data_IF_945826605498
#
_entry.id   IF_945826605498
#
_cell.length_a   1.000
_cell.length_b   1.000
_cell.length_c   1.000
_cell.angle_alpha   90.00
_cell.angle_beta   90.00
_cell.angle_gamma   90.00
#
_symmetry.space_group_name_H-M   'P 1'
#
loop_
_entity.id
_entity.type
_entity.pdbx_description
1 polymer ?
#
# COMPACT_ATOMS: atom_id res chain seq x y z
N UNK A 1 -25.19 6.80 -2.84
CA UNK A 1 -24.75 7.03 -1.32
C UNK A 1 -23.10 7.07 -0.78
N UNK A 2 -22.86 8.39 -1.19
CA UNK A 2 -21.03 8.62 -0.71
C UNK A 2 -20.02 7.43 -0.77
N UNK A 3 -18.95 8.45 -2.28
CA UNK A 3 -17.70 7.97 -2.14
C UNK A 3 -17.01 8.40 -0.54
N UNK A 4 -15.79 7.53 -0.23
CA UNK A 4 -14.63 7.88 0.29
C UNK A 4 -14.46 8.37 1.75
N UNK A 5 -15.18 7.36 2.29
CA UNK A 5 -15.03 7.11 3.37
C UNK A 5 -13.81 6.00 3.83
N UNK A 6 -12.42 5.63 4.62
CA UNK A 6 -11.92 4.92 4.74
C UNK A 6 -12.77 3.49 5.44
N UNK A 7 -12.64 2.17 5.16
CA UNK A 7 -13.43 1.22 6.34
C UNK A 7 -12.34 0.08 6.67
N UNK A 8 -12.90 0.30 7.98
CA UNK A 8 -11.87 -0.49 8.65
C UNK A 8 -11.70 -2.04 7.66
N UNK A 9 -11.03 -2.66 8.43
CA UNK A 9 -10.81 -4.17 7.62
C UNK A 9 -11.78 -5.09 8.05
N UNK A 10 -11.99 -5.73 7.74
CA UNK A 10 -12.74 -7.11 8.54
C UNK A 10 -11.77 -7.55 9.79
N UNK A 11 -12.31 -8.29 10.24
CA UNK A 11 -11.93 -8.64 11.87
C UNK A 11 -11.03 -9.61 11.66
N UNK A 12 -9.99 -9.57 12.28
CA UNK A 12 -8.45 -10.62 12.10
C UNK A 12 -8.11 -10.12 11.25
N UNK A 13 -8.39 -9.29 10.29
CA UNK A 13 -7.30 -8.93 8.67
C UNK A 13 -6.56 -7.41 9.48
N UNK A 14 -5.43 -7.14 9.21
CA UNK A 14 -4.77 -6.03 8.93
C UNK A 14 -4.85 -5.32 7.80
N UNK A 15 -5.86 -4.19 7.30
CA UNK A 15 -5.67 -3.43 6.21
C UNK A 15 -3.96 -2.65 5.97
N UNK A 16 -3.48 -2.89 4.93
CA UNK A 16 -2.46 -2.33 4.17
C UNK A 16 -2.98 -0.83 2.97
N UNK A 17 -2.97 -0.03 3.04
CA UNK A 17 -2.63 0.88 1.81
C UNK A 17 -1.82 1.44 1.25
N UNK A 18 -1.63 1.13 0.09
CA UNK A 18 -0.59 1.62 -0.40
C UNK A 18 -0.75 2.75 -1.77
N UNK A 19 0.59 3.55 -1.81
CA UNK A 19 0.62 4.39 -2.98
C UNK A 19 1.69 4.46 -3.83
N UNK A 20 1.71 4.95 -4.82
CA UNK A 20 3.13 5.14 -6.01
C UNK A 20 2.93 6.54 -6.51
N UNK A 21 4.18 7.27 -6.29
CA UNK A 21 4.43 8.31 -7.08
C UNK A 21 5.32 8.34 -8.07
N UNK A 22 5.47 8.78 -9.00
CA UNK A 22 6.22 9.26 -10.24
C UNK A 22 6.65 10.55 -10.03
N UNK A 23 7.88 10.87 -10.07
CA UNK A 23 8.53 12.35 -10.76
C UNK A 23 8.07 12.82 -11.92
N UNK A 24 8.13 14.07 -12.31
CA UNK A 24 7.59 14.92 -13.42
C UNK A 24 8.62 14.46 -14.61
N UNK A 25 9.15 14.46 -14.45
CA UNK A 25 10.46 14.02 -15.21
C UNK A 25 10.90 12.56 -15.48
N UNK A 26 10.08 11.62 -14.57
CA UNK A 26 10.49 9.96 -14.84
C UNK A 26 11.25 9.68 -14.57
N UNK A 27 12.39 10.04 -13.64
CA UNK A 27 13.88 9.38 -13.14
C UNK A 27 13.87 9.23 -11.83
N UNK A 28 12.40 9.41 -10.91
CA UNK A 28 12.65 9.15 -9.63
C UNK A 28 10.71 8.82 -9.10
N UNK A 29 10.60 7.58 -8.61
CA UNK A 29 9.60 7.49 -7.63
C UNK A 29 9.82 7.24 -6.21
N UNK A 30 8.85 7.39 -5.48
CA UNK A 30 8.46 6.72 -4.35
C UNK A 30 7.19 6.12 -3.89
N UNK A 31 7.79 4.56 -3.08
CA UNK A 31 6.74 4.00 -2.98
C UNK A 31 6.50 3.79 -1.46
N UNK A 32 5.10 4.10 -1.33
CA UNK A 32 4.86 3.73 0.25
C UNK A 32 3.50 2.89 0.94
N UNK A 33 3.29 2.98 1.92
CA UNK A 33 1.68 2.65 2.40
C UNK A 33 1.72 2.46 4.17
N UNK A 34 0.92 1.97 4.74
CA UNK A 34 0.25 2.60 5.79
C UNK A 34 -0.69 0.72 6.22
N UNK A 35 -0.05 0.12 7.29
CA UNK A 35 -0.88 -0.86 7.91
C UNK A 35 -1.57 -0.08 8.83
N UNK A 36 -3.18 -0.46 8.99
CA UNK A 36 -4.15 -0.32 10.14
C UNK A 36 -4.73 -1.50 10.98
N UNK A 37 -4.86 -1.36 11.91
CA UNK A 37 -5.51 -3.09 12.70
C UNK A 37 -7.24 -2.62 12.40
N UNK A 38 -7.60 -3.68 12.87
CA UNK A 38 -9.30 -3.67 12.93
C UNK A 38 -9.96 -2.22 14.08
N UNK A 39 -9.12 -1.95 14.93
CA UNK A 39 -9.63 -1.35 15.67
C UNK A 39 -8.89 0.25 15.51
N UNK A 40 -8.66 0.41 14.01
CA UNK A 40 -7.73 1.88 13.32
C UNK A 40 -6.69 2.32 14.48
N UNK A 41 -5.92 0.93 14.57
CA UNK A 41 -5.02 1.61 15.55
C UNK A 41 -3.81 1.40 13.75
N UNK A 42 -3.05 2.40 14.32
CA UNK A 42 -1.29 2.25 13.64
C UNK A 42 -0.89 0.96 13.79
N UNK A 43 -0.38 0.42 12.88
CA UNK A 43 0.74 -0.99 12.78
C UNK A 43 2.29 -0.84 12.74
N UNK A 44 1.85 -0.13 11.20
CA UNK A 44 3.38 0.36 10.52
C UNK A 44 2.81 1.05 9.65
N UNK A 45 4.01 2.06 8.98
CA UNK A 45 4.28 2.23 7.66
C UNK A 45 5.45 2.16 7.03
N UNK A 46 5.64 2.56 5.81
CA UNK A 46 7.17 2.38 5.08
C UNK A 46 6.88 3.26 3.83
N UNK A 47 8.40 3.47 3.55
CA UNK A 47 8.27 4.26 2.40
C UNK A 47 10.05 3.62 1.58
N UNK A 48 10.11 3.91 0.49
CA UNK A 48 10.84 2.75 -0.59
C UNK A 48 11.33 4.01 -1.53
N UNK A 49 12.76 4.76 -2.07
CA UNK A 49 12.64 5.66 -3.04
C UNK A 49 13.14 4.32 -3.94
N UNK A 50 12.93 4.67 -4.77
CA UNK A 50 13.24 3.48 -6.17
C UNK A 50 13.40 4.60 -7.45
N UNK A 51 14.09 3.73 -8.77
CA UNK A 51 14.66 4.20 -9.70
C UNK A 51 14.10 3.85 -10.57
N UNK A 52 12.49 4.34 -11.06
CA UNK A 52 11.68 3.18 -12.13
C UNK A 52 11.24 4.25 -13.26
N UNK A 53 11.09 3.44 -14.29
CA UNK A 53 10.67 4.05 -15.81
C UNK A 53 9.39 4.55 -15.84
N UNK A 54 8.54 3.34 -15.31
CA UNK A 54 7.35 3.01 -15.65
C UNK A 54 6.44 2.48 -14.74
N UNK A 55 5.20 3.24 -14.83
CA UNK A 55 4.44 3.14 -13.20
C UNK A 55 3.84 2.21 -13.48
N UNK A 56 3.54 1.11 -14.09
CA UNK A 56 3.01 -0.59 -13.64
C UNK A 56 4.12 -1.05 -12.83
N UNK A 57 4.96 -0.87 -12.90
CA UNK A 57 6.24 -1.32 -12.07
C UNK A 57 5.77 -0.68 -10.85
N UNK A 58 6.16 0.81 -10.21
CA UNK A 58 6.22 1.77 -9.71
C UNK A 58 4.89 0.76 -8.39
N UNK A 59 3.93 0.46 -9.03
CA UNK A 59 2.58 0.26 -8.54
C UNK A 59 2.35 -1.33 -8.29
N UNK A 60 2.90 -2.19 -9.44
CA UNK A 60 3.41 -3.73 -8.57
C UNK A 60 4.21 -3.77 -7.80
N UNK A 61 5.47 -2.87 -7.11
CA UNK A 61 6.23 -3.01 -6.45
C UNK A 61 5.95 -2.18 -4.93
N UNK A 62 5.00 -1.48 -5.41
CA UNK A 62 4.54 -0.73 -4.20
C UNK A 62 3.73 -2.13 -3.09
N UNK A 63 2.59 -3.12 -3.92
CA UNK A 63 2.02 -3.78 -3.08
C UNK A 63 2.58 -5.01 -2.79
N UNK A 64 3.93 -5.56 -3.70
CA UNK A 64 4.87 -6.41 -3.27
C UNK A 64 5.57 -5.79 -1.80
N UNK A 65 6.08 -5.07 -1.82
CA UNK A 65 6.68 -3.97 -0.62
C UNK A 65 5.49 -4.15 0.84
N UNK A 66 4.70 -3.63 0.52
CA UNK A 66 3.32 -3.54 1.37
C UNK A 66 3.46 -5.43 2.23
N UNK A 67 2.81 -6.22 1.60
CA UNK A 67 2.94 -7.41 1.53
C UNK A 67 3.67 -7.62 2.38
N UNK A 68 5.16 -8.13 1.34
CA UNK A 68 6.18 -8.66 2.13
C UNK A 68 6.57 -8.07 3.23
N UNK A 69 6.67 -6.98 3.48
CA UNK A 69 6.58 -6.33 5.20
C UNK A 69 5.64 -6.85 5.77
N UNK A 70 4.09 -6.88 5.66
CA UNK A 70 2.96 -7.52 6.38
C UNK A 70 3.81 -8.66 7.28
N UNK A 71 4.02 -9.67 6.06
CA UNK A 71 4.60 -10.96 6.16
C UNK A 71 5.27 -11.16 7.35
N UNK A 72 6.71 -9.94 6.55
CA UNK A 72 7.77 -10.38 7.69
C UNK A 72 7.65 -9.89 9.29
N UNK A 73 6.48 -8.91 9.55
CA UNK A 73 5.81 -8.41 10.82
C UNK A 73 4.90 -9.63 11.29
N UNK A 74 4.61 -10.58 10.62
CA UNK A 74 3.85 -12.22 11.00
C UNK A 74 2.22 -11.72 10.47
N UNK A 75 2.23 -10.50 10.21
CA UNK A 75 0.64 -10.79 9.76
C UNK A 75 0.07 -11.68 8.53
N UNK A 76 -0.58 -12.26 8.73
CA UNK A 76 -1.54 -13.13 7.28
C UNK A 76 -2.51 -13.55 6.87
N UNK A 77 -3.29 -12.50 7.70
CA UNK A 77 -4.64 -12.25 6.97
C UNK A 77 -4.74 -10.57 6.41
N UNK A 78 -4.79 -10.17 5.52
CA UNK A 78 -4.67 -8.85 4.96
C UNK A 78 -5.40 -8.83 3.89
N UNK A 79 -6.04 -7.29 3.94
CA UNK A 79 -7.17 -6.60 2.79
C UNK A 79 -6.19 -5.70 2.47
N UNK A 80 -6.02 -5.41 0.88
CA UNK A 80 -5.09 -4.65 0.44
C UNK A 80 -5.80 -3.22 -0.65
N UNK A 81 -5.46 -2.20 -0.21
CA UNK A 81 -6.23 -0.92 -0.99
C UNK A 81 -5.05 -0.24 -1.56
N UNK A 82 -5.72 -0.38 -2.99
CA UNK A 82 -4.59 0.70 -3.91
C UNK A 82 -5.66 1.43 -4.34
N UNK A 83 -4.98 2.87 -4.98
CA UNK A 83 -6.18 4.10 -5.33
C UNK A 83 -5.69 3.87 -7.07
N UNK A 84 -5.05 3.25 -7.23
CA UNK A 84 -4.52 2.44 -8.94
C UNK A 84 -5.71 1.68 -9.10
N UNK A 85 -6.46 2.04 -10.17
CA UNK A 85 -7.31 0.93 -10.37
C UNK A 85 -6.98 0.35 -11.65
N UNK A 86 -5.86 0.34 -11.79
CA UNK A 86 -4.88 -0.80 -13.02
C UNK A 86 -4.78 -2.17 -12.41
N UNK A 87 -4.48 -1.96 -11.29
CA UNK A 87 -3.62 -2.93 -10.40
C UNK A 87 -4.35 -3.77 -9.48
N UNK A 88 -5.47 -3.17 -8.75
CA UNK A 88 -6.56 -3.59 -8.09
C UNK A 88 -8.04 -3.00 -7.91
#
# INVERSE_FOLDING_TARGET
MSLNSWQKPTIGCTKINVDGSLSRCGSRAAIGGVARGPSSDWLFGFKVSVSFIDIFQIEAKVVFEGLRLAWNKGFRQVELESDNALLI
#
